data_IF_209529888406
#
_entry.id   IF_209529888406
#
_cell.length_a   1.000
_cell.length_b   1.000
_cell.length_c   1.000
_cell.angle_alpha   90.00
_cell.angle_beta   90.00
_cell.angle_gamma   90.00
#
_symmetry.space_group_name_H-M   'P 1'
#
loop_
_entity.id
_entity.type
_entity.pdbx_description
1 polymer ?
#
# COMPACT_ATOMS: atom_id res chain seq x y z
N UNK A 1 40.58 6.76 -51.87
CA UNK A 1 40.48 6.39 -50.72
C UNK A 1 39.98 7.36 -49.33
N UNK A 2 40.59 9.09 -49.27
CA UNK A 2 39.81 10.02 -48.15
C UNK A 2 38.41 10.28 -48.05
N UNK A 3 37.54 9.95 -48.72
CA UNK A 3 36.25 9.88 -48.71
C UNK A 3 35.52 8.88 -48.53
N UNK A 4 35.73 7.77 -48.34
CA UNK A 4 35.05 6.35 -47.48
C UNK A 4 35.61 6.27 -46.54
N UNK A 5 36.89 6.82 -46.20
CA UNK A 5 36.94 6.77 -44.48
C UNK A 5 36.70 7.94 -43.76
N UNK A 6 35.91 9.09 -43.98
CA UNK A 6 34.95 10.24 -43.25
C UNK A 6 33.53 8.98 -43.48
N UNK A 7 33.09 8.36 -44.45
CA UNK A 7 31.94 7.90 -44.34
C UNK A 7 31.70 6.75 -42.95
N UNK A 8 33.01 6.09 -42.74
CA UNK A 8 32.51 5.64 -41.91
C UNK A 8 32.79 5.81 -40.09
N UNK A 9 33.70 6.94 -40.57
CA UNK A 9 33.60 7.98 -39.25
C UNK A 9 32.17 8.26 -38.80
N UNK A 10 31.39 8.91 -39.66
CA UNK A 10 30.34 9.68 -39.37
C UNK A 10 29.01 8.57 -38.80
N UNK A 11 29.50 6.91 -39.54
CA UNK A 11 28.34 6.06 -39.11
C UNK A 11 28.35 5.52 -37.61
N UNK A 12 29.94 5.52 -37.07
CA UNK A 12 30.28 4.96 -36.17
C UNK A 12 30.17 5.64 -34.86
N UNK A 13 29.68 7.32 -35.38
CA UNK A 13 28.96 8.18 -34.36
C UNK A 13 28.00 8.24 -34.09
N UNK A 14 26.54 7.63 -34.83
CA UNK A 14 25.23 7.83 -34.49
C UNK A 14 25.25 6.07 -33.90
N UNK A 15 25.71 5.35 -33.49
CA UNK A 15 25.49 3.71 -32.73
C UNK A 15 25.89 4.12 -31.28
N UNK A 16 26.03 5.82 -30.53
CA UNK A 16 26.31 5.78 -29.54
C UNK A 16 25.03 6.63 -28.58
N UNK A 17 24.06 6.29 -29.12
CA UNK A 17 23.09 7.13 -28.18
C UNK A 17 22.23 5.89 -27.38
N UNK A 18 23.46 5.09 -26.77
CA UNK A 18 22.91 4.48 -25.51
C UNK A 18 22.19 4.89 -24.40
N UNK A 19 20.83 4.98 -24.75
CA UNK A 19 19.91 5.69 -23.47
C UNK A 19 20.12 4.67 -22.07
N UNK A 20 21.26 4.81 -21.64
CA UNK A 20 21.71 4.37 -20.04
C UNK A 20 21.58 5.95 -19.55
N UNK A 21 20.82 6.48 -19.28
CA UNK A 21 20.49 7.58 -18.11
C UNK A 21 19.95 6.81 -16.84
N UNK A 22 21.37 6.19 -16.26
CA UNK A 22 21.27 5.84 -14.86
C UNK A 22 20.66 6.55 -13.82
N UNK A 23 18.90 6.59 -13.84
CA UNK A 23 18.40 7.12 -12.41
C UNK A 23 18.70 7.11 -11.23
N UNK A 24 18.34 8.44 -10.74
CA UNK A 24 19.13 7.83 -8.99
C UNK A 24 18.52 7.34 -8.52
N UNK A 25 17.25 6.54 -8.70
CA UNK A 25 16.49 5.65 -7.53
C UNK A 25 16.82 4.62 -8.05
N UNK A 26 16.79 4.54 -9.43
CA UNK A 26 16.05 2.79 -10.23
C UNK A 26 16.98 2.87 -11.47
N UNK A 27 17.29 1.12 -11.44
CA UNK A 27 18.19 0.49 -12.49
C UNK A 27 17.67 -0.57 -12.94
N UNK A 28 17.14 -1.14 -14.86
CA UNK A 28 16.97 -1.93 -14.34
C UNK A 28 17.77 -3.19 -13.91
N UNK A 29 16.79 -4.22 -13.52
CA UNK A 29 17.71 -5.59 -13.11
C UNK A 29 17.92 -6.64 -14.58
N UNK A 30 19.28 -7.02 -14.78
CA UNK A 30 18.75 -8.37 -15.35
C UNK A 30 19.75 -9.34 -15.20
N UNK A 31 19.75 -9.89 -14.09
CA UNK A 31 19.86 -10.55 -13.21
C UNK A 31 19.11 -11.58 -13.67
N UNK A 32 19.66 -12.80 -14.03
CA UNK A 32 18.77 -14.61 -14.06
C UNK A 32 17.80 -14.19 -12.64
N UNK A 33 16.44 -14.96 -12.86
CA UNK A 33 15.35 -14.97 -12.13
C UNK A 33 15.73 -16.10 -10.78
N UNK A 34 16.58 -16.82 -11.51
CA UNK A 34 16.87 -18.17 -11.01
C UNK A 34 17.67 -18.19 -10.04
N UNK A 35 18.53 -16.93 -9.81
CA UNK A 35 20.28 -16.66 -9.06
C UNK A 35 19.75 -15.88 -7.91
N UNK A 36 17.69 -14.81 -8.31
CA UNK A 36 17.79 -14.02 -6.98
C UNK A 36 16.98 -15.05 -5.81
N UNK A 37 17.20 -14.79 -4.55
CA UNK A 37 16.50 -15.61 -3.57
C UNK A 37 15.29 -14.69 -3.28
N UNK A 38 14.43 -15.30 -3.41
CA UNK A 38 12.71 -14.34 -3.33
C UNK A 38 12.54 -14.11 -2.37
N UNK A 39 11.55 -13.07 -1.99
CA UNK A 39 10.84 -12.77 -1.08
C UNK A 39 10.00 -13.66 -0.91
N UNK A 40 9.56 -13.75 0.92
CA UNK A 40 8.29 -14.71 0.65
C UNK A 40 6.47 -14.22 0.41
N UNK A 41 6.42 -12.67 0.14
CA UNK A 41 5.64 -13.04 -0.53
C UNK A 41 5.26 -13.28 -2.04
N UNK A 42 6.63 -13.17 -2.62
CA UNK A 42 6.61 -13.64 -4.17
C UNK A 42 5.58 -15.26 -4.44
N UNK A 43 5.75 -15.85 -3.42
CA UNK A 43 5.27 -17.50 -3.15
C UNK A 43 3.46 -17.32 -2.81
N UNK A 44 2.99 -15.97 -2.91
CA UNK A 44 1.70 -15.91 -2.93
C UNK A 44 0.95 -16.61 -4.43
N UNK A 45 -0.15 -16.73 -4.47
CA UNK A 45 -0.82 -17.11 -5.56
C UNK A 45 -0.87 -16.08 -6.60
N UNK A 46 -1.33 -15.16 -6.12
CA UNK A 46 -1.95 -13.58 -6.38
C UNK A 46 -0.76 -12.84 -6.60
N UNK A 47 0.35 -13.46 -6.79
CA UNK A 47 1.64 -12.98 -7.44
C UNK A 47 2.23 -12.50 -8.74
N UNK A 48 2.28 -11.46 -9.59
CA UNK A 48 2.19 -11.70 -10.90
C UNK A 48 2.48 -12.59 -11.82
N UNK A 49 2.23 -12.85 -12.96
CA UNK A 49 3.23 -13.74 -13.91
C UNK A 49 3.85 -12.90 -14.95
N UNK A 50 3.66 -11.79 -15.41
CA UNK A 50 4.38 -10.37 -16.12
C UNK A 50 4.76 -9.68 -15.02
N UNK A 51 6.16 -9.18 -14.95
CA UNK A 51 6.56 -8.44 -14.65
C UNK A 51 8.36 -7.79 -14.99
N UNK A 52 8.67 -6.75 -14.24
CA UNK A 52 9.73 -6.19 -14.90
C UNK A 52 10.60 -6.36 -13.70
N UNK A 53 11.68 -6.17 -13.77
CA UNK A 53 12.68 -6.13 -12.71
C UNK A 53 13.63 -4.72 -12.32
N UNK A 54 13.33 -4.49 -11.42
CA UNK A 54 14.71 -3.16 -11.06
C UNK A 54 15.30 -3.43 -9.99
N UNK A 55 16.59 -2.39 -9.80
CA UNK A 55 16.82 -2.41 -8.26
C UNK A 55 16.50 -0.97 -8.09
N UNK A 56 16.29 -1.14 -6.76
CA UNK A 56 16.23 0.25 -6.04
C UNK A 56 17.75 0.61 -5.52
N UNK A 57 18.13 2.09 -5.71
CA UNK A 57 18.96 2.42 -4.65
C UNK A 57 18.34 3.27 -3.30
N UNK A 58 17.74 2.44 -2.25
CA UNK A 58 16.87 2.77 -1.14
C UNK A 58 17.10 3.84 -0.25
N UNK A 59 18.53 3.96 -0.40
CA UNK A 59 19.24 5.43 0.11
C UNK A 59 18.73 6.48 -0.10
N UNK A 60 18.74 6.81 -1.30
CA UNK A 60 18.94 7.72 -2.46
C UNK A 60 17.24 8.10 -2.17
N UNK A 61 16.62 6.96 -2.33
CA UNK A 61 15.29 7.41 -2.52
C UNK A 61 14.62 7.95 -0.94
N UNK A 62 15.09 7.06 -0.12
CA UNK A 62 14.89 7.57 1.20
C UNK A 62 15.29 9.07 1.45
N UNK A 63 16.05 9.40 1.17
CA UNK A 63 16.76 10.67 1.70
C UNK A 63 16.26 12.36 0.54
N UNK A 64 15.43 11.42 -0.49
CA UNK A 64 14.57 12.70 -1.10
C UNK A 64 12.97 12.85 -0.53
N UNK A 65 12.65 10.72 -0.21
CA UNK A 65 11.56 11.35 0.51
C UNK A 65 10.96 11.96 1.70
N UNK A 66 12.30 11.63 2.75
CA UNK A 66 12.43 12.60 4.27
C UNK A 66 12.42 13.82 4.15
N UNK A 67 13.11 14.61 2.87
CA UNK A 67 13.54 15.69 3.18
C UNK A 67 11.94 16.71 2.98
N UNK A 68 11.23 15.92 2.89
CA UNK A 68 9.21 16.41 2.59
C UNK A 68 8.79 16.19 4.54
N UNK A 69 9.46 16.07 5.35
CA UNK A 69 8.79 15.05 6.27
C UNK A 69 9.07 15.75 7.70
N UNK A 70 7.81 15.87 8.17
CA UNK A 70 8.15 16.45 9.66
C UNK A 70 8.14 18.00 9.88
N UNK A 71 8.25 18.37 11.29
CA UNK A 71 7.90 19.45 11.25
C UNK A 71 8.92 20.68 10.31
N UNK A 72 10.57 20.23 10.45
CA UNK A 72 11.48 20.98 9.79
C UNK A 72 11.59 20.78 8.36
N UNK A 73 10.92 20.56 7.73
CA UNK A 73 11.01 20.17 6.30
C UNK A 73 10.95 21.45 5.74
N UNK A 74 12.13 21.65 4.65
CA UNK A 74 12.03 22.54 3.98
C UNK A 74 10.93 23.07 2.72
N UNK A 75 10.41 21.82 2.17
CA UNK A 75 9.90 21.91 0.89
C UNK A 75 8.59 20.53 0.81
N UNK A 76 7.03 21.37 1.04
CA UNK A 76 6.29 20.23 1.38
C UNK A 76 5.83 19.33 0.06
N UNK A 77 6.87 19.65 -0.98
CA UNK A 77 7.00 18.48 -1.74
C UNK A 77 8.29 18.11 -3.07
N UNK A 78 8.37 17.04 -2.90
CA UNK A 78 9.69 16.48 -3.55
C UNK A 78 9.24 15.74 -5.05
N UNK A 79 10.05 15.95 -5.95
CA UNK A 79 10.14 14.88 -7.28
C UNK A 79 10.68 13.98 -7.12
N UNK A 80 10.09 12.63 -7.47
CA UNK A 80 10.56 11.03 -7.50
C UNK A 80 10.47 10.37 -8.91
N UNK A 81 11.38 9.58 -9.58
CA UNK A 81 11.11 8.73 -10.41
C UNK A 81 10.68 7.31 -9.91
N UNK A 82 10.10 6.89 -10.94
CA UNK A 82 9.66 4.94 -10.54
C UNK A 82 9.63 4.75 -12.49
N UNK A 83 9.60 3.33 -12.39
CA UNK A 83 9.54 2.52 -13.48
C UNK A 83 8.64 2.14 -13.35
N UNK A 84 7.74 2.18 -14.48
CA UNK A 84 6.22 1.82 -14.80
C UNK A 84 6.33 0.18 -15.44
N UNK A 85 5.20 -0.45 -16.02
CA UNK A 85 5.28 -1.60 -16.42
C UNK A 85 5.99 -1.65 -17.70
N UNK A 86 5.75 -0.97 -18.31
CA UNK A 86 6.69 -0.91 -19.49
C UNK A 86 8.05 -0.81 -19.44
N UNK A 87 8.13 -0.57 -18.43
CA UNK A 87 10.00 -0.57 -18.10
C UNK A 87 10.35 1.10 -18.19
N UNK A 88 9.49 2.28 -18.41
CA UNK A 88 10.03 3.53 -18.68
C UNK A 88 9.96 4.32 -16.95
N UNK A 89 10.68 5.41 -17.45
CA UNK A 89 10.93 6.16 -15.70
C UNK A 89 9.51 7.21 -16.26
N UNK A 90 8.66 7.79 -14.87
CA UNK A 90 8.45 8.38 -14.94
C UNK A 90 8.22 9.39 -13.77
N UNK A 91 8.00 11.01 -13.60
CA UNK A 91 8.60 11.38 -12.25
C UNK A 91 6.78 11.80 -11.97
N UNK A 92 7.02 12.00 -10.59
CA UNK A 92 5.60 12.30 -9.91
C UNK A 92 6.43 13.27 -8.80
N UNK A 93 5.52 13.95 -8.48
CA UNK A 93 5.68 15.31 -7.26
C UNK A 93 4.90 14.22 -6.48
N UNK A 94 5.42 14.58 -5.23
CA UNK A 94 5.20 13.61 -4.36
C UNK A 94 4.79 14.61 -2.60
N UNK A 95 4.02 14.38 -2.03
CA UNK A 95 4.01 14.88 -0.60
C UNK A 95 3.37 14.08 0.49
N UNK A 96 3.45 14.09 1.71
CA UNK A 96 3.59 13.30 2.96
C UNK A 96 2.38 13.33 2.72
N UNK A 97 1.63 12.21 2.76
CA UNK A 97 0.58 11.13 3.50
C UNK A 97 0.35 9.99 3.94
N UNK A 98 0.77 10.83 5.64
CA UNK A 98 0.88 9.71 6.51
C UNK A 98 -0.23 8.98 6.87
N UNK A 99 -0.59 7.72 7.45
CA UNK A 99 -1.45 6.65 7.56
C UNK A 99 -1.37 6.61 8.94
N UNK A 100 -0.65 7.54 10.19
CA UNK A 100 -0.25 7.54 11.62
C UNK A 100 -0.80 8.61 11.94
N UNK A 101 -1.88 9.02 13.27
CA UNK A 101 -1.59 10.09 13.78
C UNK A 101 -0.34 10.45 14.53
N UNK A 102 -0.63 11.93 14.72
CA UNK A 102 0.90 12.22 14.34
C UNK A 102 1.75 11.80 15.58
N UNK A 103 1.43 11.55 17.40
CA UNK A 103 1.86 10.89 18.50
C UNK A 103 2.07 8.95 17.63
N UNK A 104 1.76 8.47 17.23
CA UNK A 104 2.05 7.39 16.71
C UNK A 104 3.27 7.44 15.57
N UNK A 105 3.12 8.57 14.89
CA UNK A 105 4.02 8.98 14.23
C UNK A 105 5.57 9.28 13.92
N UNK A 106 5.60 10.21 15.35
CA UNK A 106 6.53 10.20 16.08
C UNK A 106 7.43 9.40 16.81
N UNK A 107 6.61 8.10 17.16
CA UNK A 107 7.47 6.84 17.98
C UNK A 107 8.21 6.22 16.68
N UNK A 108 7.34 5.88 15.58
CA UNK A 108 8.24 5.47 13.94
C UNK A 108 8.54 6.39 13.01
N UNK A 109 9.55 7.31 12.90
CA UNK A 109 9.31 8.35 11.75
C UNK A 109 10.20 7.61 10.66
N UNK A 110 10.52 6.23 10.89
CA UNK A 110 10.96 6.00 9.52
C UNK A 110 9.91 5.20 8.88
N UNK A 111 8.70 4.76 9.20
CA UNK A 111 7.45 4.05 8.29
C UNK A 111 7.04 5.96 7.98
N UNK A 112 6.70 5.60 6.77
CA UNK A 112 5.68 6.74 6.43
C UNK A 112 4.89 6.34 4.61
N UNK A 113 4.09 7.12 4.71
CA UNK A 113 3.30 6.98 3.58
C UNK A 113 2.97 8.40 2.82
N UNK A 114 3.20 8.26 1.48
CA UNK A 114 3.59 9.71 0.37
C UNK A 114 2.23 9.19 -0.46
N UNK A 115 1.98 10.56 -1.08
CA UNK A 115 0.82 10.39 -2.27
C UNK A 115 1.26 11.02 -3.46
N UNK A 116 1.26 11.20 -4.31
CA UNK A 116 1.39 11.87 -5.70
C UNK A 116 0.81 11.96 -6.94
N UNK A 117 1.36 12.93 -7.80
CA UNK A 117 0.58 13.18 -8.94
C UNK A 117 1.76 13.45 -9.82
N UNK A 118 1.20 12.42 -10.91
CA UNK A 118 2.39 12.14 -12.17
C UNK A 118 2.73 13.30 -12.44
N UNK A 119 4.11 14.13 -13.47
CA UNK A 119 4.23 14.96 -14.26
C UNK A 119 5.02 14.69 -15.43
N UNK A 120 5.01 13.34 -15.81
CA UNK A 120 5.11 12.53 -16.78
C UNK A 120 3.61 12.30 -17.25
N UNK A 121 3.12 11.48 -16.73
CA UNK A 121 1.87 11.10 -17.13
C UNK A 121 0.67 11.78 -16.11
N UNK A 122 -0.04 12.96 -16.93
CA UNK A 122 -0.74 13.90 -16.03
C UNK A 122 -1.93 12.85 -15.40
N UNK A 123 -2.47 11.99 -15.90
CA UNK A 123 -3.67 11.15 -15.43
C UNK A 123 -3.40 10.14 -14.53
N UNK A 124 -2.07 9.85 -13.94
CA UNK A 124 -1.29 9.24 -12.86
C UNK A 124 -1.16 9.73 -11.20
N UNK A 125 -1.47 8.78 -10.39
CA UNK A 125 -1.41 9.26 -9.24
C UNK A 125 -0.70 7.46 -8.26
N UNK A 126 -0.11 8.53 -7.36
CA UNK A 126 0.82 7.57 -6.54
C UNK A 126 0.54 7.14 -5.78
N UNK A 127 0.24 6.40 -4.96
CA UNK A 127 0.55 6.21 -3.44
C UNK A 127 1.76 4.89 -3.10
N UNK A 128 2.79 5.82 -2.59
CA UNK A 128 3.92 5.17 -1.76
C UNK A 128 4.03 5.07 -0.51
N UNK A 129 4.36 3.45 0.30
CA UNK A 129 4.94 3.42 1.26
C UNK A 129 6.21 2.73 1.53
N UNK A 130 6.97 3.69 2.88
CA UNK A 130 8.40 3.68 2.51
C UNK A 130 8.43 2.77 4.28
N UNK A 131 9.44 2.46 4.54
CA UNK A 131 9.94 1.93 5.68
C UNK A 131 11.21 1.28 5.89
N UNK A 132 12.05 0.94 7.31
CA UNK A 132 13.02 -0.06 6.66
C UNK A 132 12.59 -1.70 6.18
N UNK A 133 11.66 -2.01 5.79
CA UNK A 133 11.25 -3.30 5.06
C UNK A 133 10.78 -3.02 3.68
N UNK A 134 11.49 -1.54 3.32
CA UNK A 134 11.11 -1.47 1.86
C UNK A 134 9.84 -0.63 1.41
N UNK A 135 9.90 -0.78 0.10
CA UNK A 135 8.92 0.09 -0.65
C UNK A 135 7.99 -0.41 -1.07
N UNK A 136 6.58 0.04 -1.26
CA UNK A 136 5.38 -0.27 -2.19
C UNK A 136 5.02 0.60 -2.04
N UNK A 137 4.69 0.79 -3.50
CA UNK A 137 3.45 1.48 -4.42
C UNK A 137 2.36 0.47 -5.09
N UNK A 138 1.30 2.22 -5.03
CA UNK A 138 0.25 1.75 -6.65
C UNK A 138 -0.26 3.27 -7.27
N UNK A 139 0.10 2.71 -8.48
CA UNK A 139 -0.08 4.01 -9.72
C UNK A 139 -1.61 3.82 -9.97
N UNK A 140 -2.10 4.50 -9.62
CA UNK A 140 -3.49 4.64 -10.47
C UNK A 140 -3.29 5.09 -11.78
N UNK A 141 -4.33 4.87 -12.90
CA UNK A 141 -4.29 5.23 -14.00
C UNK A 141 -5.73 5.32 -14.62
N UNK A 142 -5.95 6.33 -15.24
CA UNK A 142 -7.08 6.61 -16.08
C UNK A 142 -7.25 5.54 -16.93
N UNK A 143 -8.70 4.61 -17.13
CA UNK A 143 -9.01 3.83 -18.24
C UNK A 143 -7.72 2.66 -18.45
N UNK A 144 -6.86 2.58 -17.83
CA UNK A 144 -5.48 1.66 -18.11
C UNK A 144 -5.34 0.76 -16.19
N UNK A 145 -5.33 -0.39 -16.49
CA UNK A 145 -4.70 -1.42 -15.20
C UNK A 145 -4.09 -0.56 -13.98
N UNK A 146 -3.97 -0.60 -13.08
CA UNK A 146 -3.05 0.15 -12.04
C UNK A 146 -2.17 -0.43 -11.67
N UNK A 147 -1.13 0.13 -11.36
CA UNK A 147 0.41 -0.66 -11.13
C UNK A 147 0.97 -0.48 -10.21
N UNK A 148 1.97 -1.34 -10.16
CA UNK A 148 2.32 -1.79 -8.48
C UNK A 148 3.99 -2.33 -8.77
N UNK A 149 4.63 -1.58 -7.30
CA UNK A 149 6.28 -2.06 -6.94
C UNK A 149 6.15 -2.53 -5.77
N UNK A 150 6.92 -3.91 -5.92
CA UNK A 150 6.86 -4.39 -4.82
C UNK A 150 8.02 -5.61 -4.59
N UNK A 151 9.10 -5.65 -3.17
CA UNK A 151 9.75 -6.42 -3.32
C UNK A 151 10.41 -7.80 -4.16
N UNK A 152 10.85 -7.98 -4.74
CA UNK A 152 11.27 -9.63 -5.53
C UNK A 152 12.21 -10.12 -5.07
N UNK A 153 13.36 -9.42 -4.48
CA UNK A 153 14.70 -9.96 -3.90
C UNK A 153 14.10 -10.31 -1.92
N UNK A 154 14.75 -11.17 -1.07
CA UNK A 154 14.84 -11.51 -0.22
C UNK A 154 15.32 -10.42 0.76
N UNK A 155 16.19 -9.45 0.34
CA UNK A 155 17.13 -8.81 0.58
C UNK A 155 16.76 -7.03 0.44
N UNK A 156 15.82 -7.19 -0.28
CA UNK A 156 14.90 -5.98 -0.88
C UNK A 156 15.50 -4.90 -1.73
N UNK A 157 16.26 -5.07 -2.35
CA UNK A 157 17.32 -4.36 -3.58
C UNK A 157 16.69 -4.82 -5.22
N UNK A 158 15.88 -5.71 -4.80
CA UNK A 158 15.24 -5.60 -6.51
C UNK A 158 13.92 -5.81 -5.97
N UNK A 159 13.07 -4.75 -7.25
CA UNK A 159 11.46 -4.71 -6.87
C UNK A 159 10.96 -5.54 -8.09
N UNK A 160 9.74 -6.17 -8.34
CA UNK A 160 8.96 -6.43 -9.29
C UNK A 160 7.92 -5.30 -9.88
N UNK A 161 7.80 -4.96 -10.89
CA UNK A 161 6.70 -3.49 -11.52
C UNK A 161 5.97 -4.58 -12.80
N UNK A 162 4.83 -4.71 -12.01
CA UNK A 162 3.92 -4.81 -12.92
C UNK A 162 2.38 -4.05 -12.86
N UNK A 163 1.42 -4.31 -14.15
CA UNK A 163 0.03 -4.18 -13.66
C UNK A 163 -0.86 -5.34 -12.98
N UNK A 164 -1.77 -4.62 -12.78
CA UNK A 164 -3.08 -5.77 -12.18
C UNK A 164 -3.11 -6.69 -12.93
N UNK A 165 -2.79 -8.03 -12.79
CA UNK A 165 -3.36 -9.16 -13.39
C UNK A 165 -4.79 -10.17 -12.30
N UNK A 166 -5.52 -9.74 -13.48
CA UNK A 166 -7.03 -11.12 -12.87
C UNK A 166 -7.53 -11.80 -13.58
N UNK A 167 -6.69 -12.92 -12.60
CA UNK A 167 -6.91 -14.57 -13.34
C UNK A 167 -8.55 -14.69 -12.00
N UNK A 168 -9.61 -14.69 -13.09
CA UNK A 168 -10.81 -15.04 -12.19
C UNK A 168 -10.59 -16.93 -12.22
N UNK A 169 -11.40 -17.00 -10.93
CA UNK A 169 -11.01 -18.46 -10.70
C UNK A 169 -9.76 -19.01 -9.97
N UNK A 170 -8.57 -18.42 -9.95
CA UNK A 170 -7.48 -18.98 -9.00
C UNK A 170 -7.47 -18.94 -7.64
N UNK A 171 -8.37 -18.35 -7.31
CA UNK A 171 -8.38 -18.06 -5.45
C UNK A 171 -9.57 -18.54 -5.06
N UNK A 172 -9.12 -19.55 -4.14
CA UNK A 172 -10.13 -20.47 -3.39
C UNK A 172 -11.72 -19.89 -3.06
N UNK A 173 -11.64 -18.25 -3.32
CA UNK A 173 -12.31 -17.77 -2.38
C UNK A 173 -12.81 -16.57 -3.67
N UNK A 174 -14.62 -16.55 -3.29
CA UNK A 174 -15.32 -15.41 -4.33
C UNK A 174 -15.71 -14.44 -3.07
N UNK A 175 -15.82 -13.41 -3.41
CA UNK A 175 -16.41 -11.78 -2.77
C UNK A 175 -17.61 -12.08 -3.04
N UNK A 176 -18.29 -12.12 -1.71
CA UNK A 176 -20.26 -12.36 -1.78
C UNK A 176 -20.74 -11.61 -0.78
N UNK A 177 -22.07 -10.74 -1.48
CA UNK A 177 -22.52 -10.13 -0.58
C UNK A 177 -23.84 -11.04 -0.33
N UNK A 178 -24.58 -11.12 1.15
CA UNK A 178 -25.18 -11.38 1.49
C UNK A 178 -27.13 -10.46 0.52
N UNK A 179 -26.80 -10.79 -0.26
CA UNK A 179 -28.08 -9.59 -0.43
C UNK A 179 -29.12 -9.61 -0.24
N UNK A 180 -29.78 -10.16 0.39
CA UNK A 180 -31.82 -9.74 0.47
C UNK A 180 -32.16 -9.49 0.80
N UNK A 181 -32.14 -8.89 2.73
CA UNK A 181 -32.81 -8.24 3.38
C UNK A 181 -32.55 -6.69 3.77
N UNK A 182 -31.12 -6.29 3.76
CA UNK A 182 -30.84 -5.06 4.11
C UNK A 182 -31.06 -4.50 2.80
N UNK A 183 -30.19 -4.86 1.63
CA UNK A 183 -30.82 -3.77 0.12
C UNK A 183 -32.13 -3.44 0.08
N UNK A 184 -33.09 -4.30 0.89
CA UNK A 184 -34.65 -4.42 0.14
C UNK A 184 -34.89 -3.32 1.23
N UNK A 185 -34.77 -2.91 2.20
CA UNK A 185 -35.11 -1.97 3.41
C UNK A 185 -34.01 -0.37 2.93
N UNK A 186 -32.96 -0.44 2.58
CA UNK A 186 -31.88 1.03 1.80
C UNK A 186 -32.48 1.36 0.70
N UNK A 187 -33.33 0.39 -0.17
CA UNK A 187 -33.81 0.81 -1.70
C UNK A 187 -34.92 1.57 -1.27
N UNK A 188 -35.83 0.85 -0.20
CA UNK A 188 -37.17 1.82 0.30
C UNK A 188 -36.58 3.74 0.27
N UNK A 189 -35.69 3.33 1.58
CA UNK A 189 -35.19 4.48 2.51
C UNK A 189 -34.15 5.88 1.30
N UNK A 190 -33.82 5.28 0.09
CA UNK A 190 -33.13 6.09 -0.82
C UNK A 190 -33.75 6.89 -1.89
N UNK A 191 -34.91 5.76 -2.05
CA UNK A 191 -35.91 6.28 -2.80
C UNK A 191 -36.97 7.29 -2.22
N UNK A 192 -36.80 6.84 -0.89
CA UNK A 192 -37.59 8.09 -0.12
C UNK A 192 -36.80 9.48 0.05
N UNK A 193 -35.45 9.37 0.13
CA UNK A 193 -34.33 10.62 0.01
C UNK A 193 -34.17 11.86 -1.09
N UNK A 194 -34.86 11.18 -2.42
CA UNK A 194 -34.11 11.43 -3.10
C UNK A 194 -32.56 11.32 -3.72
N UNK A 195 -32.30 11.51 -5.17
CA UNK A 195 -31.13 11.93 -5.59
C UNK A 195 -30.35 13.11 -5.40
N UNK A 196 -30.73 13.53 -3.96
CA UNK A 196 -29.84 14.67 -3.48
C UNK A 196 -28.83 14.36 -3.63
N UNK A 197 -27.70 15.78 -3.63
CA UNK A 197 -26.13 14.82 -3.18
C UNK A 197 -25.90 15.16 -1.44
N UNK A 198 -26.38 13.90 -0.70
CA UNK A 198 -26.27 13.77 0.87
C UNK A 198 -24.82 14.29 1.39
N UNK A 199 -23.50 14.52 0.62
CA UNK A 199 -22.63 15.06 1.40
C UNK A 199 -22.60 16.31 -0.04
N UNK A 200 -22.44 17.81 0.27
CA UNK A 200 -22.09 18.39 -0.55
C UNK A 200 -20.64 19.18 0.24
N UNK A 201 -20.11 18.80 1.02
CA UNK A 201 -18.84 19.42 1.87
C UNK A 201 -17.85 19.45 0.81
N UNK A 202 -17.43 18.33 -0.21
CA UNK A 202 -16.04 18.33 -0.86
C UNK A 202 -14.96 17.98 -0.17
N UNK A 203 -15.06 17.20 1.47
CA UNK A 203 -13.94 17.34 1.79
C UNK A 203 -13.60 15.75 2.19
N UNK A 204 -12.49 15.61 2.57
CA UNK A 204 -11.60 14.32 2.49
C UNK A 204 -12.01 14.26 3.92
N UNK A 205 -12.72 12.95 4.40
CA UNK A 205 -12.89 12.76 6.26
C UNK A 205 -12.32 11.97 6.37
N UNK A 206 -11.25 12.36 7.82
CA UNK A 206 -10.41 11.03 7.96
C UNK A 206 -11.21 10.51 9.55
N UNK A 207 -10.88 9.25 9.56
CA UNK A 207 -11.63 8.53 10.24
C UNK A 207 -10.56 7.29 11.40
N UNK A 208 -10.09 7.36 12.58
CA UNK A 208 -9.52 6.70 13.28
C UNK A 208 -9.83 5.43 13.28
N UNK A 209 -8.64 4.57 12.57
CA UNK A 209 -8.44 3.37 12.60
C UNK A 209 -7.94 2.50 13.77
N UNK A 210 -8.76 1.74 14.50
CA UNK A 210 -7.82 0.52 15.44
C UNK A 210 -7.77 -0.89 14.49
N UNK A 211 -6.18 -1.25 14.11
CA UNK A 211 -5.99 -2.32 13.54
C UNK A 211 -5.70 -3.24 14.69
N UNK A 212 -6.06 -4.02 14.62
CA UNK A 212 -5.72 -5.14 15.55
C UNK A 212 -4.83 -6.25 14.44
N UNK A 213 -4.33 -7.02 14.94
CA UNK A 213 -4.04 -8.50 14.32
C UNK A 213 -3.51 -9.31 14.86
N UNK A 214 -3.73 -10.85 14.93
CA UNK A 214 -3.12 -11.67 15.58
C UNK A 214 -1.71 -12.44 15.56
N UNK A 215 -1.57 -13.26 16.48
CA UNK A 215 -0.18 -13.38 16.54
C UNK A 215 0.71 -14.28 15.34
N UNK A 216 0.20 -15.45 14.80
CA UNK A 216 0.24 -15.40 13.42
C UNK A 216 0.51 -14.61 12.40
N UNK A 217 0.04 -13.40 12.05
CA UNK A 217 0.06 -12.32 11.46
C UNK A 217 1.08 -11.71 11.88
N UNK A 218 1.46 -11.19 12.85
CA UNK A 218 2.71 -10.85 13.43
C UNK A 218 4.05 -11.38 13.18
N UNK A 219 4.19 -12.90 13.50
CA UNK A 219 4.71 -13.72 12.95
C UNK A 219 5.60 -13.96 11.81
N UNK A 220 4.32 -13.84 10.81
CA UNK A 220 4.61 -14.11 9.38
C UNK A 220 5.43 -12.37 9.27
N UNK A 221 5.45 -11.62 10.00
CA UNK A 221 6.30 -10.29 9.48
C UNK A 221 7.05 -10.01 10.28
N UNK A 222 7.80 -11.28 10.84
CA UNK A 222 8.60 -11.52 12.01
C UNK A 222 8.95 -11.24 13.50
N UNK A 223 7.59 -10.58 13.48
CA UNK A 223 7.32 -9.71 15.29
C UNK A 223 7.14 -10.83 16.17
N UNK A 224 7.49 -11.45 16.87
CA UNK A 224 7.59 -12.24 17.62
C UNK A 224 7.75 -11.50 19.62
N UNK A 225 7.59 -10.32 19.75
CA UNK A 225 7.35 -9.42 21.16
C UNK A 225 7.47 -8.23 20.73
N UNK A 226 6.24 -7.14 21.39
CA UNK A 226 6.51 -5.30 21.49
C UNK A 226 7.92 -4.82 21.06
N UNK A 227 9.04 -5.49 21.26
CA UNK A 227 10.13 -4.81 20.40
C UNK A 227 9.86 -4.81 19.42
N UNK A 228 9.31 -5.77 18.37
CA UNK A 228 9.69 -5.78 16.66
C UNK A 228 8.20 -5.27 16.02
N UNK A 229 7.20 -4.59 17.34
CA UNK A 229 6.17 -3.93 16.63
C UNK A 229 6.21 -2.68 15.32
N UNK A 230 7.14 -2.12 15.10
CA UNK A 230 7.55 -1.68 14.27
C UNK A 230 7.42 -2.18 13.04
N UNK A 231 8.00 -3.79 12.55
CA UNK A 231 7.29 -4.43 11.82
C UNK A 231 5.87 -4.63 11.10
N UNK A 232 5.47 -4.58 12.25
CA UNK A 232 3.46 -4.88 12.09
C UNK A 232 3.07 -4.06 11.68
N UNK A 233 3.72 -2.82 12.09
CA UNK A 233 3.21 -1.72 11.83
C UNK A 233 4.04 -0.91 10.66
N UNK A 234 4.83 -1.08 9.71
CA UNK A 234 5.32 -0.90 8.78
C UNK A 234 4.76 -1.63 7.41
N UNK A 235 3.90 -3.17 7.73
CA UNK A 235 2.97 -4.22 7.34
C UNK A 235 1.63 -3.35 7.01
N UNK A 236 1.20 -3.06 8.20
CA UNK A 236 -0.47 -1.90 7.86
C UNK A 236 0.02 -0.90 7.31
N UNK A 237 1.01 0.13 7.70
CA UNK A 237 0.81 1.37 6.61
C UNK A 237 1.24 0.83 5.12
N UNK A 238 1.78 0.07 4.81
CA UNK A 238 2.06 -0.45 3.54
C UNK A 238 0.38 -0.86 2.93
N UNK A 239 -0.11 -1.58 3.55
CA UNK A 239 -1.64 -2.12 3.24
C UNK A 239 -2.52 -0.91 3.55
N UNK A 240 -2.19 0.04 4.43
CA UNK A 240 -3.48 1.30 4.32
C UNK A 240 -3.10 2.50 3.34
N UNK A 241 -1.61 2.51 3.01
CA UNK A 241 -1.54 3.55 1.51
C UNK A 241 -2.13 2.77 0.44
N UNK A 242 -2.60 1.64 0.16
CA UNK A 242 -2.68 1.39 -1.25
C UNK A 242 -4.29 1.24 -0.58
N UNK A 243 -5.11 0.96 0.18
CA UNK A 243 -6.04 0.91 0.47
C UNK A 243 -6.87 2.28 0.77
N UNK A 244 -6.21 3.49 1.48
CA UNK A 244 -6.55 5.01 1.34
C UNK A 244 -6.28 5.52 0.07
N UNK A 245 -5.90 4.75 -0.92
CA UNK A 245 -5.70 5.27 -2.19
C UNK A 245 -6.85 5.26 -2.76
N UNK A 246 -7.72 3.98 -2.38
CA UNK A 246 -8.95 3.37 -3.08
C UNK A 246 -9.77 4.43 -2.17
N UNK A 247 -9.81 4.44 -0.84
CA UNK A 247 -11.08 5.14 -0.19
C UNK A 247 -11.10 6.30 -0.70
N UNK A 248 -9.66 7.06 -0.93
CA UNK A 248 -9.78 8.82 -1.04
C UNK A 248 -10.54 8.68 -2.25
N UNK A 249 -10.47 8.03 -3.27
CA UNK A 249 -10.85 8.10 -4.74
C UNK A 249 -12.77 7.79 -4.93
N UNK A 250 -12.89 6.90 -4.15
CA UNK A 250 -14.23 6.63 -4.69
C UNK A 250 -14.55 7.23 -3.25
N UNK A 251 -14.60 7.23 -2.27
CA UNK A 251 -14.93 7.39 -0.78
C UNK A 251 -14.89 8.48 -0.24
N UNK A 252 -14.08 9.35 -0.84
CA UNK A 252 -13.44 10.73 0.23
C UNK A 252 -13.08 10.39 1.15
N UNK A 253 -12.65 9.24 2.27
CA UNK A 253 -12.31 8.81 3.18
C UNK A 253 -10.83 8.54 3.10
N UNK A 254 -9.96 8.62 4.59
CA UNK A 254 -8.55 8.57 4.39
C UNK A 254 -8.96 8.21 6.11
N UNK A 255 -7.87 6.73 6.40
CA UNK A 255 -7.73 5.93 7.54
C UNK A 255 -6.31 6.31 8.19
N UNK A 256 -6.78 6.70 9.45
CA UNK A 256 -5.30 6.69 10.48
C UNK A 256 -5.29 6.10 11.51
N UNK A 257 -4.35 5.59 11.69
CA UNK A 257 -3.83 4.63 12.65
C UNK A 257 -4.28 5.39 13.84
N UNK A 258 -4.84 5.19 15.32
CA UNK A 258 -4.52 5.73 15.82
C UNK A 258 -3.36 5.49 17.30
N UNK A 259 -3.17 6.38 17.87
CA UNK A 259 -2.01 6.87 18.69
C UNK A 259 -1.62 5.45 19.69
N UNK A 260 -2.47 4.77 20.22
CA UNK A 260 -2.47 3.35 20.75
C UNK A 260 -2.46 1.84 20.10
N UNK A 261 -2.51 1.97 18.58
CA UNK A 261 -2.73 0.67 17.92
C UNK A 261 -1.73 -0.20 18.19
N UNK A 262 -0.10 -0.11 18.55
CA UNK A 262 0.68 -0.91 19.48
C UNK A 262 -0.31 -1.76 20.78
N UNK A 263 -1.41 -1.38 21.36
CA UNK A 263 -1.73 -2.47 22.38
C UNK A 263 -2.79 -3.52 22.03
N UNK A 264 -2.91 -2.95 20.58
CA UNK A 264 -3.83 -4.27 19.93
C UNK A 264 -3.53 -5.29 19.04
N UNK A 265 -2.04 -5.19 19.23
CA UNK A 265 -0.97 -6.55 18.35
C UNK A 265 -0.56 -7.34 19.28
N UNK A 266 -0.84 -8.15 19.10
CA UNK A 266 -0.57 -9.54 19.58
C UNK A 266 0.64 -10.49 18.67
N UNK A 267 1.44 -11.08 19.95
CA UNK A 267 2.55 -11.99 19.06
C UNK A 267 2.41 -13.39 19.16
N UNK A 268 2.06 -13.61 20.31
CA UNK A 268 2.20 -15.51 20.31
C UNK A 268 0.77 -15.89 20.18
N UNK A 269 0.49 -16.96 19.05
CA UNK A 269 -0.78 -17.16 18.97
C UNK A 269 -1.66 -18.06 20.09
N UNK A 270 -0.78 -18.53 21.12
CA UNK A 270 -1.86 -19.19 22.49
C UNK A 270 -1.97 -18.48 23.22
N UNK A 271 -1.82 -16.79 22.99
CA UNK A 271 -2.25 -16.07 23.83
C UNK A 271 -3.20 -15.11 23.62
N UNK A 272 -3.26 -15.10 21.99
CA UNK A 272 -4.20 -13.85 21.48
C UNK A 272 -5.42 -13.76 21.62
N UNK A 273 -6.59 -13.24 21.37
CA UNK A 273 -8.07 -13.45 22.07
C UNK A 273 -8.40 -13.83 20.81
N UNK A 274 -8.07 -14.10 19.65
CA UNK A 274 -8.76 -14.61 18.29
C UNK A 274 -8.31 -15.84 18.40
N UNK A 275 -10.08 -16.48 18.01
CA UNK A 275 -9.99 -17.99 17.27
C UNK A 275 -9.50 -18.68 16.55
N UNK A 276 -9.48 -20.12 16.21
CA UNK A 276 -9.35 -20.13 14.56
C UNK A 276 -10.82 -19.94 14.03
N UNK A 277 -11.45 -19.91 14.54
CA UNK A 277 -13.09 -19.76 13.71
C UNK A 277 -13.31 -18.32 13.92
N UNK A 278 -12.94 -18.08 12.09
CA UNK A 278 -13.21 -16.54 11.28
C UNK A 278 -14.66 -15.99 11.76
N UNK A 279 -15.74 -17.04 11.86
CA UNK A 279 -17.34 -16.29 12.06
C UNK A 279 -17.34 -15.78 13.67
N UNK A 280 -16.39 -15.57 14.68
CA UNK A 280 -16.51 -15.52 15.78
C UNK A 280 -15.38 -14.08 15.91
N UNK A 281 -14.63 -13.39 14.62
CA UNK A 281 -13.56 -12.53 14.92
C UNK A 281 -14.49 -11.34 14.98
N UNK A 282 -15.40 -10.68 14.41
CA UNK A 282 -16.29 -9.56 14.47
C UNK A 282 -16.32 -9.36 16.03
N UNK A 283 -16.67 -10.14 16.80
CA UNK A 283 -17.19 -10.41 17.94
C UNK A 283 -16.16 -10.04 19.18
N UNK A 284 -14.89 -10.77 18.61
CA UNK A 284 -13.78 -10.87 19.41
C UNK A 284 -12.93 -9.25 19.12
N UNK A 285 -12.93 -9.33 18.02
CA UNK A 285 -12.18 -7.60 17.60
C UNK A 285 -12.95 -6.73 18.06
N UNK A 286 -14.33 -6.53 18.38
CA UNK A 286 -15.35 -5.49 19.53
C UNK A 286 -14.89 -5.31 20.74
N UNK A 287 -14.53 -6.66 21.38
CA UNK A 287 -14.79 -6.94 22.76
C UNK A 287 -13.23 -6.55 22.90
N UNK A 288 -12.28 -6.78 21.89
CA UNK A 288 -10.73 -6.61 22.09
C UNK A 288 -10.48 -5.20 22.39
N UNK A 289 -11.00 -4.63 21.14
CA UNK A 289 -10.76 -2.77 21.41
C UNK A 289 -11.18 -1.76 21.88
N UNK A 290 -13.03 -2.67 22.81
CA UNK A 290 -13.26 -1.90 23.87
C UNK A 290 -12.59 -2.07 25.21
N UNK A 291 -12.10 -2.99 25.60
CA UNK A 291 -10.98 -3.72 26.69
C UNK A 291 -9.98 -3.17 26.42
N UNK A 292 -8.74 -2.62 25.85
CA UNK A 292 -7.85 -2.39 25.36
C UNK A 292 -7.95 -0.37 24.75
N UNK A 293 -8.76 -0.16 24.17
CA UNK A 293 -8.71 0.92 23.27
C UNK A 293 -9.97 2.14 24.08
N UNK A 294 -10.63 0.91 24.09
CA UNK A 294 -12.18 2.08 24.43
C UNK A 294 -12.80 2.65 23.18
N UNK A 295 -14.02 1.88 23.00
CA UNK A 295 -14.80 2.39 22.11
C UNK A 295 -14.84 4.25 21.35
N UNK A 296 -14.55 4.78 22.62
CA UNK A 296 -14.66 6.91 22.48
C UNK A 296 -13.32 7.04 21.42
N UNK A 297 -11.87 6.02 21.50
CA UNK A 297 -10.92 6.20 20.86
C UNK A 297 -10.78 5.69 19.60
N UNK A 298 -11.62 5.65 18.93
CA UNK A 298 -11.58 5.16 17.42
C UNK A 298 -12.77 5.24 16.84
N UNK A 299 -12.86 5.20 15.50
CA UNK A 299 -14.36 5.56 14.71
C UNK A 299 -14.90 4.42 14.04
N UNK A 300 -13.81 3.35 13.61
CA UNK A 300 -13.76 1.98 13.45
C UNK A 300 -12.54 1.18 13.50
N UNK A 301 -13.00 -0.37 13.65
CA UNK A 301 -12.16 -0.97 13.88
C UNK A 301 -11.96 -2.46 12.80
N UNK A 302 -10.46 -3.38 12.78
CA UNK A 302 -10.08 -4.07 11.35
C UNK A 302 -9.26 -5.03 12.24
N UNK A 303 -9.37 -6.44 11.84
CA UNK A 303 -8.39 -7.25 12.37
C UNK A 303 -7.76 -8.32 11.43
N UNK A 304 -6.80 -7.85 11.06
CA UNK A 304 -5.65 -8.90 10.01
C UNK A 304 -5.27 -10.19 10.98
N UNK A 305 -5.64 -11.26 10.37
CA UNK A 305 -5.15 -12.64 10.50
C UNK A 305 -4.20 -13.20 9.36
N UNK A 306 -3.20 -13.85 9.94
CA UNK A 306 -2.37 -14.61 9.13
C UNK A 306 -3.52 -15.86 7.92
N UNK A 307 -4.58 -16.34 8.32
CA UNK A 307 -5.36 -17.06 7.79
C UNK A 307 -7.26 -16.39 7.37
N UNK A 308 -7.87 -16.89 7.13
CA UNK A 308 -9.10 -16.85 6.26
C UNK A 308 -9.41 -15.99 5.12
N UNK A 309 -8.52 -15.81 4.11
CA UNK A 309 -8.61 -15.84 2.98
C UNK A 309 -9.57 -14.87 2.00
N UNK A 310 -10.48 -14.33 2.42
CA UNK A 310 -11.45 -13.53 2.32
C UNK A 310 -11.83 -12.06 2.64
N UNK A 311 -11.57 -12.02 4.43
CA UNK A 311 -12.01 -10.82 4.80
C UNK A 311 -13.93 -10.90 5.25
N UNK A 312 -14.06 -10.35 6.39
CA UNK A 312 -15.25 -10.71 6.80
C UNK A 312 -15.88 -8.88 7.06
N UNK A 313 -16.66 -8.13 6.63
CA UNK A 313 -17.19 -7.23 6.88
C UNK A 313 -17.81 -6.78 8.27
N UNK A 314 -18.07 -7.63 8.90
CA UNK A 314 -18.84 -8.26 10.74
C UNK A 314 -20.10 -7.47 10.35
N UNK A 315 -20.42 -6.39 9.88
CA UNK A 315 -21.47 -6.12 10.13
C UNK A 315 -21.73 -4.98 8.86
N UNK A 316 -22.52 -4.69 8.08
CA UNK A 316 -23.22 -3.62 6.97
C UNK A 316 -23.83 -2.21 7.69
N UNK A 317 -23.19 -1.88 7.21
CA UNK A 317 -23.79 -0.18 7.49
C UNK A 317 -23.61 0.21 9.02
N UNK A 318 -22.66 -0.40 9.59
CA UNK A 318 -22.87 -0.30 11.23
C UNK A 318 -21.90 1.21 11.63
N UNK A 319 -20.88 1.39 10.61
CA UNK A 319 -20.15 2.40 11.05
C UNK A 319 -21.13 4.06 11.38
N UNK A 320 -20.89 4.33 12.16
CA UNK A 320 -21.51 5.70 12.98
C UNK A 320 -22.97 5.38 13.72
N UNK A 321 -22.85 4.05 13.68
CA UNK A 321 -24.12 3.58 14.89
C UNK A 321 -23.74 3.58 16.08
N UNK A 322 -25.02 3.74 17.02
CA UNK A 322 -24.60 4.06 18.26
C UNK A 322 -24.61 2.41 19.08
#
# INVERSE_FOLDING_TARGET
>A
MKKSLLLVVMLTLYSVLGFSQSDKFWSASNESLTTILTDKAVARLSFPKEFRLFKLNAEALKQQLFSITGHQSQSHSTIISLPNADGQLEKFEVVEASNFEPALQAQYPEIRAFSGRGLTDRSATLKLSMSPQGVQTMVFRSEKENEFIEAYSKDRTVYAVFQSQRAKGQLPWTCSTQDQEMFAGLNGQIAQRGTGIESSAGELKTMRLAQSCNGEYANYFGATSVTQVGLVLAAFNATLTRCNGVYEKDLALHLNLIANTADVIFYDPNTDPYSTTLSQWNGQLQNTLNTFIGAANYDIGHMFGASGGGGNAGCIGCVCGT
#
